data_IF_812713692949
#
_entry.id   IF_812713692949
#
_cell.length_a   1.000
_cell.length_b   1.000
_cell.length_c   1.000
_cell.angle_alpha   90.00
_cell.angle_beta   90.00
_cell.angle_gamma   90.00
#
_symmetry.space_group_name_H-M   'P 1'
#
loop_
_entity.id
_entity.type
_entity.pdbx_description
1 polymer ?
#
# COMPACT_ATOMS: atom_id res chain seq x y z
N UNK A 1 9.88 -18.14 3.15
CA UNK A 1 10.60 -16.84 2.74
C UNK A 1 9.13 -16.10 2.80
N UNK A 2 9.77 -14.78 3.53
CA UNK A 2 8.55 -13.67 3.12
C UNK A 2 8.68 -13.01 1.57
N UNK A 3 7.12 -12.87 1.11
CA UNK A 3 7.30 -12.22 -0.42
C UNK A 3 6.94 -10.95 -0.33
N UNK A 4 7.74 -9.80 -0.56
CA UNK A 4 7.89 -8.68 -0.54
C UNK A 4 7.14 -7.80 -1.57
N UNK A 5 6.75 -8.40 -2.88
CA UNK A 5 5.96 -8.28 -4.06
C UNK A 5 6.99 -7.60 -5.16
N UNK A 6 6.19 -7.33 -6.17
CA UNK A 6 7.20 -5.96 -6.80
C UNK A 6 6.29 -4.39 -6.99
N UNK A 7 7.48 -3.93 -7.23
CA UNK A 7 7.24 -2.09 -7.53
C UNK A 7 6.32 -1.79 -7.73
N UNK A 8 5.33 -0.89 -7.27
CA UNK A 8 4.23 -0.65 -8.10
C UNK A 8 4.28 0.48 -8.88
N UNK A 9 5.42 1.37 -8.45
CA UNK A 9 6.36 2.18 -9.64
C UNK A 9 6.93 1.49 -10.56
N UNK A 10 7.85 0.75 -10.38
CA UNK A 10 8.83 0.31 -11.89
C UNK A 10 8.56 -1.24 -11.98
N UNK A 11 7.69 -1.96 -11.23
CA UNK A 11 7.21 -3.59 -11.70
C UNK A 11 8.99 -4.59 -10.92
N UNK A 12 10.00 -3.49 -10.24
CA UNK A 12 11.13 -3.89 -9.90
C UNK A 12 10.43 -5.93 -8.90
N UNK A 13 11.11 -6.40 -9.53
CA UNK A 13 11.13 -7.62 -7.77
C UNK A 13 11.82 -7.71 -6.84
N UNK A 14 11.33 -7.11 -5.39
CA UNK A 14 11.74 -7.01 -4.39
C UNK A 14 12.07 -7.69 -3.72
N UNK A 15 11.88 -9.21 -4.08
CA UNK A 15 12.50 -10.12 -3.03
C UNK A 15 14.26 -10.21 -4.08
N UNK A 16 14.48 -9.70 -4.92
CA UNK A 16 15.55 -9.91 -5.75
C UNK A 16 16.52 -8.74 -5.30
N UNK A 17 15.94 -7.59 -6.00
CA UNK A 17 16.35 -6.43 -6.14
C UNK A 17 15.98 -5.21 -5.67
N UNK A 18 16.41 -4.37 -4.71
CA UNK A 18 15.95 -3.07 -3.85
C UNK A 18 15.72 -2.28 -5.68
N UNK A 19 14.61 -1.38 -5.04
CA UNK A 19 14.20 0.03 -6.21
C UNK A 19 14.28 1.22 -5.23
N UNK A 20 14.29 2.68 -5.97
CA UNK A 20 14.84 3.45 -5.64
C UNK A 20 13.60 4.64 -5.84
N UNK A 21 12.57 3.55 -6.18
CA UNK A 21 11.30 4.72 -6.15
C UNK A 21 10.91 4.91 -5.12
N UNK A 22 10.55 6.46 -5.47
CA UNK A 22 9.62 7.20 -3.87
C UNK A 22 7.63 6.79 -3.97
N UNK A 23 7.80 6.21 -2.73
CA UNK A 23 6.63 5.95 -2.68
C UNK A 23 5.48 6.90 -1.56
N UNK A 24 6.56 8.04 -1.66
CA UNK A 24 5.63 9.07 -0.36
C UNK A 24 4.89 9.57 -1.29
N UNK A 25 4.17 9.70 -2.29
CA UNK A 25 3.26 10.04 -2.79
C UNK A 25 1.53 9.41 -1.91
N UNK A 26 0.60 10.16 -1.83
CA UNK A 26 -0.22 9.18 -1.61
C UNK A 26 -1.37 9.27 -2.41
N UNK A 27 -1.96 8.28 -2.65
CA UNK A 27 -2.43 7.85 -4.10
C UNK A 27 -3.41 9.17 -4.02
N UNK A 28 -3.81 10.09 -5.05
CA UNK A 28 -4.78 10.96 -5.36
C UNK A 28 -6.14 10.81 -5.57
N UNK A 29 -6.22 9.18 -5.76
CA UNK A 29 -7.83 8.24 -5.58
C UNK A 29 -7.99 8.33 -4.44
N UNK A 30 -7.07 8.44 -3.25
CA UNK A 30 -7.54 7.28 -1.91
C UNK A 30 -7.44 9.16 -0.92
N UNK A 31 -7.25 10.16 -1.70
CA UNK A 31 -7.43 11.44 -0.57
C UNK A 31 -8.74 11.43 -0.88
N UNK A 32 -9.64 11.25 -1.24
CA UNK A 32 -11.09 11.60 -0.94
C UNK A 32 -11.54 10.45 0.20
N UNK A 33 -11.13 9.56 0.44
CA UNK A 33 -11.10 8.07 1.40
C UNK A 33 -11.14 8.73 2.62
N UNK A 34 -9.85 9.81 2.43
CA UNK A 34 -9.53 10.06 4.16
C UNK A 34 -10.46 10.22 5.64
N UNK A 35 -11.87 10.92 4.46
CA UNK A 35 -13.38 11.02 6.03
C UNK A 35 -13.81 9.27 6.26
N UNK A 36 -13.34 8.40 5.77
CA UNK A 36 -13.90 6.85 5.95
C UNK A 36 -13.42 6.28 6.73
N UNK A 37 -12.02 6.41 7.18
CA UNK A 37 -11.15 6.04 8.40
C UNK A 37 -11.82 6.65 9.98
N UNK A 38 -12.63 7.43 9.98
CA UNK A 38 -12.66 8.23 11.08
C UNK A 38 -13.89 7.89 12.01
N UNK A 39 -14.97 7.30 11.50
CA UNK A 39 -15.77 6.42 12.31
C UNK A 39 -16.18 4.95 12.07
N UNK A 40 -15.42 4.09 11.51
CA UNK A 40 -15.78 2.55 12.11
C UNK A 40 -14.60 1.71 10.68
N UNK A 41 -13.19 1.47 11.32
CA UNK A 41 -12.42 1.15 10.73
C UNK A 41 -12.53 -0.74 10.78
N UNK A 42 -12.95 -1.54 9.69
CA UNK A 42 -12.87 -2.99 10.01
C UNK A 42 -12.03 -3.80 10.76
N UNK A 43 -12.85 -3.78 12.12
CA UNK A 43 -11.94 -4.26 13.19
C UNK A 43 -13.01 -5.57 13.28
N UNK A 44 -14.25 -5.55 12.99
CA UNK A 44 -15.10 -6.39 13.56
C UNK A 44 -16.19 -7.24 12.72
N UNK A 45 -15.28 -8.21 11.57
CA UNK A 45 -15.38 -9.08 11.11
C UNK A 45 -14.89 -10.64 11.55
N UNK A 46 -15.84 -11.36 12.77
CA UNK A 46 -15.31 -12.28 13.33
C UNK A 46 -15.48 -13.36 11.84
N UNK A 47 -14.36 -14.09 11.77
CA UNK A 47 -13.90 -15.41 10.67
C UNK A 47 -14.74 -16.12 11.13
#
# INVERSE_FOLDING_TARGET
PECEGLCPTCGANRNTDPCECDDSEPDPRMASLKGLFGAGGETDRPS
#
